data_IF_880020019008
#
_entry.id   IF_880020019008
#
_cell.length_a   1.000
_cell.length_b   1.000
_cell.length_c   1.000
_cell.angle_alpha   90.00
_cell.angle_beta   90.00
_cell.angle_gamma   90.00
#
_symmetry.space_group_name_H-M   'P 1'
#
loop_
_entity.id
_entity.type
_entity.pdbx_description
1 polymer ?
#
# COMPACT_ATOMS: atom_id res chain seq x y z
N UNK A 1 6.35 -4.36 11.82
CA UNK A 1 6.20 -5.04 10.57
C UNK A 1 6.68 -4.36 9.44
N UNK A 2 6.27 -2.82 9.70
CA UNK A 2 6.95 -2.27 8.39
C UNK A 2 8.18 -2.39 7.93
N UNK A 3 9.12 -2.59 8.66
CA UNK A 3 10.68 -3.07 8.05
C UNK A 3 10.50 -3.95 6.91
N UNK A 4 9.69 -5.70 7.26
CA UNK A 4 9.70 -6.02 6.52
C UNK A 4 8.97 -6.37 5.08
N UNK A 5 7.52 -5.64 5.19
CA UNK A 5 6.82 -5.01 3.88
C UNK A 5 7.93 -4.19 3.03
N UNK A 6 8.31 -2.98 3.51
CA UNK A 6 9.99 -2.31 2.87
C UNK A 6 10.51 -3.21 1.98
N UNK A 7 11.23 -4.12 3.10
CA UNK A 7 12.27 -5.49 2.63
C UNK A 7 11.87 -6.05 1.10
N UNK A 8 10.43 -6.08 1.62
CA UNK A 8 9.61 -7.39 0.09
C UNK A 8 9.75 -6.67 -0.73
N UNK A 9 9.58 -5.37 -0.70
CA UNK A 9 9.17 -4.39 -1.71
C UNK A 9 10.12 -3.29 -2.10
N UNK A 10 11.62 -3.80 -1.86
CA UNK A 10 12.52 -2.98 -1.73
C UNK A 10 12.75 -2.81 -3.20
N UNK A 11 12.68 -3.85 -4.23
CA UNK A 11 13.33 -3.86 -5.74
C UNK A 11 12.35 -2.82 -6.53
N UNK A 12 11.05 -2.75 -5.75
CA UNK A 12 9.76 -1.79 -6.88
C UNK A 12 9.70 -0.21 -6.10
N UNK A 13 10.61 -0.53 -4.95
CA UNK A 13 10.61 0.64 -4.07
C UNK A 13 11.93 1.76 -5.12
N UNK A 14 12.07 1.93 -6.41
CA UNK A 14 12.71 2.53 -6.79
C UNK A 14 12.50 4.17 -7.00
N UNK A 15 13.66 5.10 -7.44
CA UNK A 15 13.68 6.35 -7.27
C UNK A 15 12.42 6.52 -8.54
N UNK A 16 11.30 6.80 -8.49
CA UNK A 16 9.94 7.40 -9.96
C UNK A 16 9.18 6.29 -9.38
N UNK A 17 9.24 5.64 -8.87
CA UNK A 17 8.30 4.07 -8.33
C UNK A 17 6.70 4.85 -8.44
N UNK A 18 5.65 4.40 -8.56
CA UNK A 18 4.10 4.76 -8.06
C UNK A 18 3.67 3.29 -7.00
N UNK A 19 3.58 4.27 -5.60
CA UNK A 19 2.79 3.11 -5.16
C UNK A 19 1.62 3.14 -4.32
N UNK A 20 0.94 2.25 -4.19
CA UNK A 20 -0.52 2.53 -3.33
C UNK A 20 -0.21 1.63 -1.74
N UNK A 21 -0.63 2.66 -0.69
CA UNK A 21 -0.52 2.36 0.31
C UNK A 21 -2.00 2.49 1.40
N UNK A 22 -2.63 0.50 1.09
CA UNK A 22 -3.80 0.45 1.86
C UNK A 22 -4.03 0.51 2.99
N UNK A 23 -4.78 1.22 4.03
CA UNK A 23 -4.67 0.94 5.22
C UNK A 23 -3.62 2.10 5.81
N UNK A 24 -3.16 3.13 5.55
CA UNK A 24 -2.35 3.77 5.65
C UNK A 24 -2.23 4.57 6.78
N UNK A 25 -3.57 4.33 7.78
CA UNK A 25 -3.63 4.82 8.87
C UNK A 25 -2.82 6.42 9.52
N UNK A 26 -1.92 6.30 10.86
CA UNK A 26 -1.22 7.10 10.76
C UNK A 26 -0.23 7.88 9.71
N UNK A 27 0.01 7.25 8.68
CA UNK A 27 0.46 7.84 7.59
C UNK A 27 1.77 7.72 7.44
N UNK A 28 2.47 6.92 8.82
CA UNK A 28 3.76 6.58 9.02
C UNK A 28 4.39 5.92 7.82
N UNK A 29 3.75 4.83 7.30
CA UNK A 29 4.40 3.70 6.65
C UNK A 29 4.45 4.70 4.77
N UNK A 30 3.66 5.35 4.85
CA UNK A 30 3.54 6.05 3.66
C UNK A 30 4.36 6.88 3.14
N UNK A 31 5.17 8.03 4.63
CA UNK A 31 5.89 9.12 4.32
C UNK A 31 7.13 8.27 4.34
N UNK A 32 7.36 7.26 5.31
CA UNK A 32 8.66 5.78 4.59
C UNK A 32 8.68 5.22 2.81
N UNK A 33 7.45 5.04 2.78
CA UNK A 33 7.20 4.82 1.23
C UNK A 33 8.18 5.94 0.16
N UNK A 34 7.48 6.93 0.41
CA UNK A 34 7.45 8.12 -0.25
C UNK A 34 9.02 8.33 -0.31
N UNK A 35 9.95 8.25 0.48
CA UNK A 35 11.28 8.86 0.84
C UNK A 35 12.21 7.92 -0.17
N UNK A 36 11.66 6.44 0.12
CA UNK A 36 11.84 5.54 -0.61
C UNK A 36 12.30 6.04 -2.06
N UNK A 37 10.84 6.35 -2.63
CA UNK A 37 11.35 6.32 -4.18
C UNK A 37 11.30 7.79 -4.25
N UNK A 38 11.79 8.41 -3.61
CA UNK A 38 12.52 10.27 -3.84
C UNK A 38 13.49 9.45 -4.86
N UNK A 39 13.47 10.71 -5.64
CA UNK A 39 13.06 11.93 -6.40
C UNK A 39 12.13 11.33 -7.44
N UNK A 40 10.86 11.90 -7.82
CA UNK A 40 9.99 11.50 -8.50
C UNK A 40 8.45 10.66 -8.30
N UNK A 41 9.04 9.75 -7.42
CA UNK A 41 8.21 9.02 -7.16
C UNK A 41 6.89 9.26 -6.78
N UNK A 42 6.24 8.66 -6.94
CA UNK A 42 4.49 8.82 -5.71
C UNK A 42 3.77 8.04 -4.87
N UNK A 43 3.43 8.01 -3.77
CA UNK A 43 2.69 7.66 -3.01
C UNK A 43 0.91 7.80 -2.81
N UNK A 44 0.05 6.69 -2.76
CA UNK A 44 -1.40 7.19 -2.53
C UNK A 44 -1.73 6.19 -1.44
N UNK A 45 -2.16 7.19 -0.55
CA UNK A 45 -2.15 6.23 1.07
C UNK A 45 -3.69 6.79 1.04
N UNK A 46 -4.24 5.01 1.30
CA UNK A 46 -5.83 4.65 1.22
C UNK A 46 -6.33 4.64 2.29
N UNK A 47 -7.01 4.97 3.12
CA UNK A 47 -7.96 4.19 4.20
C UNK A 47 -9.43 4.52 4.15
N UNK A 48 -10.18 3.90 5.11
CA UNK A 48 -11.43 3.81 4.66
C UNK A 48 -12.58 4.49 5.74
N UNK A 49 -11.51 5.10 6.60
CA UNK A 49 -12.29 5.91 7.63
C UNK A 49 -11.53 7.25 7.76
N UNK A 50 -11.97 8.28 7.07
CA UNK A 50 -11.84 9.72 7.27
C UNK A 50 -11.06 10.78 8.06
N UNK A 51 -11.32 9.78 9.46
CA UNK A 51 -10.51 10.71 10.63
C UNK A 51 -9.14 9.82 9.90
N UNK A 52 -9.07 9.02 10.04
CA UNK A 52 -7.72 8.32 10.02
C UNK A 52 -7.06 8.99 8.66
N UNK A 53 -7.59 9.20 7.56
CA UNK A 53 -6.91 10.07 6.24
C UNK A 53 -6.64 11.02 6.61
N UNK A 54 -7.21 12.16 7.61
CA UNK A 54 -7.05 13.38 8.10
C UNK A 54 -5.71 13.14 9.06
N UNK A 55 -5.82 12.77 9.91
CA UNK A 55 -4.72 12.00 10.87
C UNK A 55 -3.58 11.98 9.82
N UNK A 56 -3.39 11.45 9.51
CA UNK A 56 -2.38 10.72 7.86
C UNK A 56 -1.31 12.30 7.28
N UNK A 57 -2.78 12.97 7.08
CA UNK A 57 -2.21 14.30 6.42
C UNK A 57 -1.93 15.15 7.94
N UNK A 58 -2.27 15.18 8.69
CA UNK A 58 -1.83 16.29 9.64
C UNK A 58 -0.54 15.94 10.19
N UNK A 59 0.13 14.32 10.49
CA UNK A 59 1.10 13.75 10.68
C UNK A 59 1.85 14.46 9.86
N UNK A 60 1.60 14.35 8.57
CA UNK A 60 2.85 14.46 7.27
C UNK A 60 3.15 16.15 7.88
N UNK A 61 2.47 16.67 7.84
CA UNK A 61 2.50 18.60 7.61
C UNK A 61 2.88 19.46 9.32
N UNK A 62 3.32 18.13 10.16
CA UNK A 62 4.34 18.00 11.50
C UNK A 62 5.77 18.35 10.55
N UNK A 63 6.45 18.33 9.36
CA UNK A 63 7.26 18.49 9.15
C UNK A 63 7.46 19.21 7.82
N UNK A 64 8.52 20.01 7.82
CA UNK A 64 8.46 20.59 6.20
C UNK A 64 8.48 19.68 5.26
N UNK A 65 9.54 18.74 4.80
CA UNK A 65 9.54 18.16 4.08
C UNK A 65 8.39 16.98 3.51
N UNK A 66 6.95 16.43 4.97
CA UNK A 66 5.76 16.06 4.66
C UNK A 66 5.36 17.12 4.02
N UNK A 67 5.31 18.61 4.52
CA UNK A 67 4.41 19.31 3.62
C UNK A 67 4.98 19.79 1.92
N UNK A 68 5.61 19.37 1.69
CA UNK A 68 6.65 19.45 0.83
C UNK A 68 6.02 18.20 -0.50
N UNK A 69 6.18 17.16 0.42
CA UNK A 69 5.76 15.88 -0.37
C UNK A 69 4.06 16.21 -0.66
N UNK A 70 3.08 16.44 0.40
CA UNK A 70 1.51 16.76 -0.15
C UNK A 70 1.70 17.58 -0.86
N UNK A 71 2.49 19.10 -0.99
CA UNK A 71 1.83 20.65 -1.87
C UNK A 71 2.25 19.95 -3.01
N UNK A 72 3.35 19.22 -3.26
CA UNK A 72 4.02 18.55 -4.82
C UNK A 72 3.00 17.45 -5.46
N UNK A 73 2.01 16.90 -4.66
CA UNK A 73 1.58 15.60 -5.33
C UNK A 73 2.18 14.33 -5.14
N UNK A 74 3.31 14.73 -4.87
CA UNK A 74 4.01 13.24 -3.92
C UNK A 74 3.63 11.95 -3.38
N UNK A 75 2.76 12.82 -2.51
CA UNK A 75 1.77 12.02 -1.40
C UNK A 75 0.72 12.64 -1.37
N UNK A 76 -0.18 11.58 -1.45
CA UNK A 76 -1.63 11.52 -1.48
C UNK A 76 -2.94 11.11 -0.66
N UNK A 77 -3.34 11.30 -0.10
CA UNK A 77 -4.26 10.88 1.10
C UNK A 77 -5.92 10.58 0.75
N UNK A 78 -6.62 9.73 0.43
CA UNK A 78 -7.75 9.10 0.12
C UNK A 78 -8.40 8.55 0.60
N UNK A 79 -9.69 8.92 0.88
CA UNK A 79 -10.71 7.90 1.79
C UNK A 79 -11.35 6.89 0.49
N UNK A 80 -11.55 5.66 1.07
CA UNK A 80 -11.83 4.76 0.01
C UNK A 80 -11.94 2.82 0.40
N UNK A 81 -12.37 2.62 -0.08
CA UNK A 81 -12.57 0.96 0.02
C UNK A 81 -10.92 0.47 -0.26
N UNK A 82 -10.32 0.24 0.49
CA UNK A 82 -8.96 -0.59 0.06
C UNK A 82 -8.95 -1.80 -0.49
N UNK A 83 -10.27 -2.64 -1.07
CA UNK A 83 -10.72 -3.98 -1.51
C UNK A 83 -10.75 -3.14 -3.00
N UNK A 84 -10.57 -2.44 -3.40
CA UNK A 84 -10.85 -1.88 -4.72
C UNK A 84 -9.27 -1.22 -5.60
N UNK A 85 -8.81 -0.99 -4.35
CA UNK A 85 -7.51 -0.30 -4.46
C UNK A 85 -8.15 0.83 -5.39
N UNK A 86 -7.31 2.26 -5.37
CA UNK A 86 -7.42 3.25 -6.57
C UNK A 86 -6.99 3.12 -7.79
N UNK A 87 -8.26 2.77 -8.73
CA UNK A 87 -7.86 2.75 -9.91
C UNK A 87 -7.25 4.07 -10.79
N UNK A 88 -7.65 5.43 -10.05
CA UNK A 88 -7.32 6.85 -10.85
C UNK A 88 -6.44 6.71 -11.06
N UNK A 89 -5.16 6.01 -10.05
CA UNK A 89 -3.76 6.27 -9.92
C UNK A 89 -2.60 5.19 -10.47
N UNK A 90 -3.41 4.39 -10.38
CA UNK A 90 -3.13 2.45 -11.49
C UNK A 90 -2.58 3.10 -12.39
N UNK A 91 -1.00 2.02 -13.12
CA UNK A 91 -0.71 0.78 -12.33
C UNK A 91 0.18 1.24 -11.13
N UNK A 92 0.31 0.65 -10.63
CA UNK A 92 1.74 0.53 -9.32
C UNK A 92 2.85 -0.23 -9.44
N UNK A 93 3.72 0.13 -9.30
CA UNK A 93 5.34 -0.67 -8.82
C UNK A 93 4.95 -1.35 -7.91
N UNK A 94 4.79 -0.91 -6.64
CA UNK A 94 4.16 -1.82 -5.79
C UNK A 94 2.88 -1.26 -4.86
N UNK A 95 2.12 -2.44 -4.56
CA UNK A 95 1.00 -2.24 -3.70
C UNK A 95 1.21 -2.71 -1.97
N UNK A 96 1.70 -2.25 -0.92
CA UNK A 96 1.25 -2.18 0.51
C UNK A 96 0.06 -2.77 0.96
N UNK A 97 -0.47 -3.56 1.23
CA UNK A 97 -1.55 -3.42 2.57
C UNK A 97 -1.39 -3.91 3.59
N UNK A 98 -2.19 -3.03 4.81
CA UNK A 98 -1.81 -2.77 5.98
C UNK A 98 -2.97 -3.53 6.69
N UNK A 99 -3.93 -4.12 6.34
CA UNK A 99 -5.09 -4.88 6.75
C UNK A 99 -5.07 -6.39 6.14
N UNK A 100 -5.81 -7.40 7.21
CA UNK A 100 -5.53 -8.67 6.62
C UNK A 100 -7.31 -8.40 5.21
N UNK A 101 -6.83 -9.31 4.34
CA UNK A 101 -7.93 -9.49 3.36
C UNK A 101 -8.29 -11.08 3.52
N UNK A 102 -9.62 -10.82 3.61
CA UNK A 102 -10.04 -12.51 3.58
C UNK A 102 -10.14 -13.25 2.31
N UNK A 103 -9.51 -12.81 1.67
CA UNK A 103 -9.30 -13.81 -0.04
C UNK A 103 -8.42 -12.88 -0.71
N UNK A 104 -7.81 -13.28 -1.90
CA UNK A 104 -6.93 -12.76 -2.69
C UNK A 104 -8.48 -11.61 -3.82
N UNK A 105 -7.80 -10.53 -3.38
CA UNK A 105 -8.34 -9.65 -4.29
C UNK A 105 -7.68 -9.17 -5.55
N UNK A 106 -8.22 -9.97 -6.94
CA UNK A 106 -7.72 -10.03 -7.97
C UNK A 106 -7.78 -8.13 -8.77
N UNK A 107 -8.47 -7.35 -7.78
CA UNK A 107 -8.67 -6.47 -8.58
C UNK A 107 -7.16 -5.63 -8.14
N UNK A 108 -6.82 -5.96 -6.85
CA UNK A 108 -5.17 -4.98 -6.65
C UNK A 108 -4.20 -5.89 -7.30
N UNK A 109 -4.36 -6.89 -8.13
CA UNK A 109 -3.50 -7.58 -8.62
C UNK A 109 -3.33 -6.83 -10.24
N UNK A 110 -4.20 -6.45 -10.66
CA UNK A 110 -4.88 -5.95 -11.91
C UNK A 110 -3.82 -4.51 -11.88
N UNK A 111 -4.19 -3.60 -10.66
CA UNK A 111 -3.88 -2.50 -10.41
C UNK A 111 -2.27 -2.63 -10.32
N UNK A 112 -1.44 -3.65 -10.42
CA UNK A 112 0.30 -3.55 -10.36
C UNK A 112 0.49 -3.39 -11.96
N UNK A 113 1.59 -2.70 -11.86
CA UNK A 113 2.29 -2.66 -13.25
C UNK A 113 2.81 -4.00 -13.50
N UNK A 114 3.56 -4.83 -14.37
CA UNK A 114 4.13 -6.19 -14.92
C UNK A 114 5.82 -5.30 -15.63
N UNK A 115 6.78 -5.77 -14.28
CA UNK A 115 6.82 -6.18 -13.21
C UNK A 115 6.22 -5.60 -12.12
N UNK A 116 5.50 -5.72 -11.34
CA UNK A 116 5.22 -4.67 -9.98
C UNK A 116 5.11 -6.26 -8.82
N UNK A 117 4.75 -5.30 -7.90
CA UNK A 117 4.69 -6.42 -6.72
C UNK A 117 3.62 -5.79 -5.74
N UNK A 118 3.15 -6.84 -5.20
CA UNK A 118 1.69 -6.55 -3.85
C UNK A 118 1.96 -7.59 -2.67
N UNK A 119 2.35 -6.74 -1.62
CA UNK A 119 2.16 -7.12 -0.20
C UNK A 119 0.90 -7.03 0.76
N UNK A 120 0.65 -8.33 0.96
CA UNK A 120 -0.74 -8.51 1.39
C UNK A 120 -0.69 -9.49 2.86
N UNK A 121 -1.44 -9.23 3.69
CA UNK A 121 -1.49 -10.19 4.50
C UNK A 121 -3.27 -10.82 3.80
N UNK A 122 -3.54 -12.27 3.91
CA UNK A 122 -4.98 -12.41 3.73
C UNK A 122 -4.87 -13.97 4.68
N UNK A 123 -6.06 -13.89 4.86
CA UNK A 123 -7.17 -15.38 5.46
C UNK A 123 -7.25 -16.62 4.89
N UNK A 124 -6.50 -17.21 5.51
CA UNK A 124 -6.10 -18.63 5.11
C UNK A 124 -6.53 -19.99 5.94
N UNK A 125 -7.77 -20.09 5.90
CA UNK A 125 -7.92 -21.80 6.83
C UNK A 125 -8.01 -20.93 8.21
N UNK A 126 -8.76 -19.89 8.99
CA UNK A 126 -8.45 -19.48 10.20
C UNK A 126 -7.34 -18.95 10.44
N UNK A 127 -6.30 -18.68 9.83
CA UNK A 127 -5.31 -17.79 10.35
C UNK A 127 -5.07 -16.81 9.00
N UNK A 128 -3.81 -15.91 9.37
CA UNK A 128 -3.68 -15.09 8.22
C UNK A 128 -1.74 -15.12 8.31
N UNK A 129 -1.85 -15.25 7.22
CA UNK A 129 -0.41 -14.84 6.12
C UNK A 129 -0.27 -13.88 5.51
N UNK A 130 1.24 -13.83 5.31
CA UNK A 130 1.59 -12.69 4.32
C UNK A 130 2.08 -13.52 3.15
N UNK A 131 1.24 -12.48 2.40
CA UNK A 131 1.91 -12.90 0.65
C UNK A 131 2.63 -12.36 0.30
N UNK A 132 3.48 -12.30 -0.58
CA UNK A 132 4.06 -11.87 -1.61
C UNK A 132 3.57 -11.98 -2.87
N UNK A 133 3.12 -10.97 -3.97
CA UNK A 133 2.50 -11.52 -4.81
C UNK A 133 3.13 -10.74 -6.31
N UNK A 134 3.85 -11.54 -6.91
CA UNK A 134 4.30 -10.66 -8.45
C UNK A 134 3.93 -10.79 -9.84
N UNK A 135 3.29 -9.99 -10.03
CA UNK A 135 2.91 -9.39 -11.52
C UNK A 135 4.49 -9.45 -12.28
N UNK A 136 4.42 -10.63 -13.01
CA UNK A 136 5.60 -10.48 -14.36
C UNK A 136 5.63 -9.87 -15.50
N UNK A 137 6.71 -9.40 -16.09
CA UNK A 137 6.75 -8.93 -17.08
C UNK A 137 5.66 -9.00 -18.48
N UNK A 138 5.81 -10.59 -17.96
CA UNK A 138 4.44 -11.17 -19.24
C UNK A 138 3.04 -11.48 -18.78
N UNK A 139 3.10 -10.53 -17.80
CA UNK A 139 1.64 -10.14 -16.93
C UNK A 139 1.32 -11.89 -15.90
N UNK A 140 2.54 -12.45 -16.12
CA UNK A 140 1.71 -14.07 -15.16
C UNK A 140 1.80 -13.28 -13.73
N UNK A 141 1.15 -14.27 -13.25
CA UNK A 141 0.95 -14.35 -11.72
C UNK A 141 1.62 -14.91 -10.22
N UNK A 142 2.53 -14.88 -9.37
CA UNK A 142 2.89 -15.65 -8.66
C UNK A 142 2.48 -15.21 -7.54
N UNK A 143 2.21 -16.16 -6.54
CA UNK A 143 2.07 -15.84 -5.20
C UNK A 143 2.91 -16.88 -4.11
N UNK A 144 3.32 -16.33 -3.60
CA UNK A 144 4.56 -16.93 -2.31
C UNK A 144 4.15 -16.49 -0.88
N UNK A 145 3.38 -17.57 -0.40
CA UNK A 145 3.23 -17.24 1.53
C UNK A 145 4.64 -17.47 1.69
N UNK A 146 4.54 -16.21 2.68
CA UNK A 146 5.77 -16.30 3.83
C UNK A 146 5.55 -16.73 5.24
N UNK A 147 4.66 -15.92 5.87
CA UNK A 147 4.37 -16.14 7.18
C UNK A 147 3.21 -15.56 7.80
N UNK A 148 3.35 -16.31 9.33
CA UNK A 148 1.91 -16.23 9.86
C UNK A 148 2.28 -14.59 10.48
N UNK A 149 0.70 -14.47 10.70
CA UNK A 149 0.71 -12.80 10.76
C UNK A 149 -0.87 -12.49 12.04
N UNK A 150 -0.77 -11.60 12.80
CA UNK A 150 -2.09 -11.17 12.95
C UNK A 150 -2.08 -9.29 12.80
N UNK A 151 -3.02 -9.63 11.79
CA UNK A 151 -3.70 -7.79 11.30
C UNK A 151 -5.08 -7.91 11.62
N UNK A 152 -5.82 -6.66 11.62
CA UNK A 152 -7.21 -6.01 11.44
C UNK A 152 -7.87 -6.36 10.39
N UNK A 153 -8.75 -6.95 10.03
CA UNK A 153 -9.34 -7.62 9.09
C UNK A 153 -9.76 -5.86 7.49
N UNK A 154 -9.69 -6.40 6.80
CA UNK A 154 -9.62 -5.56 5.52
C UNK A 154 -11.14 -5.24 5.15
N UNK A 155 -12.09 -3.73 6.31
CA UNK A 155 -13.60 -4.25 6.01
C UNK A 155 -14.20 -3.25 5.66
N UNK A 156 -15.59 -3.02 5.89
CA UNK A 156 -16.06 -1.85 5.63
C UNK A 156 -15.86 -0.43 6.42
N UNK A 157 -16.08 0.35 6.42
CA UNK A 157 -15.51 1.27 7.52
C UNK A 157 -16.68 1.27 8.14
N UNK A 158 -16.90 1.84 9.80
CA UNK A 158 -18.12 1.68 10.68
C UNK A 158 -18.84 2.60 10.44
N UNK A 159 -20.17 2.33 10.30
CA UNK A 159 -21.15 2.63 10.56
C UNK A 159 -21.37 3.68 11.52
#
# INVERSE_FOLDING_TARGET
MHASACESLLDYLQPGSKVLDIGSGSGYLTAVLANLVAPNGSVIGIDHIQPLVDMGKQNMEKSEEGRRMLDSGQVRFVTGDGRKGWADGAPYDAIHVGAAAAEHHETLTDQLKAPGRLFVPVQEGGLQYIFVIDKKEDGSVVRNKLYGVRYVPLTDAPV
#
